data_IF_500986480965
#
_entry.id   IF_500986480965
#
_cell.length_a   1.000
_cell.length_b   1.000
_cell.length_c   1.000
_cell.angle_alpha   90.00
_cell.angle_beta   90.00
_cell.angle_gamma   90.00
#
_symmetry.space_group_name_H-M   'P 1'
#
loop_
_entity.id
_entity.type
_entity.pdbx_description
1 polymer ?
#
# COMPACT_ATOMS: atom_id res chain seq x y z
N UNK A 1 -15.27 -6.66 -28.17
CA UNK A 1 -13.72 -6.03 -27.78
C UNK A 1 -13.54 -5.83 -26.41
N UNK A 2 -13.25 -6.58 -25.95
CA UNK A 2 -12.49 -5.80 -24.32
C UNK A 2 -11.34 -4.78 -24.31
N UNK A 3 -11.88 -4.01 -24.11
CA UNK A 3 -10.75 -2.39 -23.89
C UNK A 3 -9.32 -2.96 -23.09
N UNK A 4 -8.20 -2.99 -23.58
CA UNK A 4 -6.90 -3.10 -22.96
C UNK A 4 -7.16 -2.44 -21.47
N UNK A 5 -6.99 -3.18 -20.67
CA UNK A 5 -7.09 -2.12 -19.22
C UNK A 5 -5.93 -0.49 -19.32
N UNK A 6 -6.11 -0.32 -18.87
CA UNK A 6 -5.53 1.32 -18.60
C UNK A 6 -4.42 0.89 -17.36
N UNK A 7 -2.89 0.95 -17.61
CA UNK A 7 -2.04 0.50 -17.11
C UNK A 7 -1.26 1.58 -16.40
N UNK A 8 -1.73 3.09 -17.01
CA UNK A 8 -0.84 4.39 -16.59
C UNK A 8 -0.74 4.07 -14.82
N UNK A 9 0.34 3.94 -14.43
CA UNK A 9 0.84 3.87 -13.04
C UNK A 9 -0.28 5.02 -11.92
N UNK A 10 -0.83 4.77 -10.77
CA UNK A 10 -2.04 5.78 -10.29
C UNK A 10 -0.31 6.66 -9.19
N UNK A 11 -0.55 8.40 -9.30
CA UNK A 11 0.33 9.26 -8.98
C UNK A 11 0.57 9.51 -7.63
N UNK A 12 1.56 9.54 -6.97
CA UNK A 12 1.69 10.05 -5.95
C UNK A 12 0.67 10.23 -4.61
N UNK A 13 -0.29 11.81 -5.64
CA UNK A 13 -1.33 12.24 -4.86
C UNK A 13 -2.56 11.53 -4.64
N UNK A 14 -2.74 10.39 -5.20
CA UNK A 14 -3.72 9.22 -5.10
C UNK A 14 -3.24 8.94 -3.69
N UNK A 15 -2.25 8.68 -3.25
CA UNK A 15 -1.80 8.26 -2.32
C UNK A 15 -1.82 8.87 -1.06
N UNK A 16 -1.62 10.70 -1.38
CA UNK A 16 -1.00 11.62 -0.49
C UNK A 16 -2.62 12.25 0.26
N UNK A 17 -3.65 11.11 0.73
CA UNK A 17 -4.97 10.80 1.10
C UNK A 17 -5.11 10.19 2.40
N UNK A 18 -6.43 10.66 3.09
CA UNK A 18 -6.51 9.74 4.25
C UNK A 18 -7.07 8.54 4.03
N UNK A 19 -5.84 7.79 4.56
CA UNK A 19 -5.82 5.94 4.42
C UNK A 19 -7.22 4.73 4.00
N UNK A 20 -8.19 5.74 4.83
CA UNK A 20 -9.72 5.02 4.80
C UNK A 20 -10.82 5.51 3.77
N UNK A 21 -9.98 6.58 2.88
CA UNK A 21 -10.58 7.15 1.29
C UNK A 21 -9.56 6.27 0.48
N UNK A 22 -8.39 6.21 1.00
CA UNK A 22 -7.35 5.35 -0.45
C UNK A 22 -8.09 3.54 -0.26
N UNK A 23 -8.22 3.05 0.73
CA UNK A 23 -8.11 1.46 0.54
C UNK A 23 -9.37 1.55 -0.11
N UNK A 24 -10.71 1.80 -0.33
CA UNK A 24 -12.08 1.58 -0.67
C UNK A 24 -11.82 1.85 -2.21
N UNK A 25 -11.18 3.27 -2.71
CA UNK A 25 -10.89 3.69 -3.94
C UNK A 25 -9.11 2.05 -4.82
N UNK A 26 -8.87 1.40 -3.70
CA UNK A 26 -7.94 0.79 -4.43
C UNK A 26 -8.61 -0.75 -4.77
N UNK A 27 -9.99 -0.70 -4.87
CA UNK A 27 -10.96 -2.43 -4.76
C UNK A 27 -11.34 -2.01 -6.54
N UNK A 28 -10.23 -3.23 -7.33
CA UNK A 28 -10.84 -3.36 -8.49
C UNK A 28 -9.72 -2.67 -9.56
N UNK A 29 -8.65 -1.98 -8.92
CA UNK A 29 -7.68 -1.40 -9.55
C UNK A 29 -6.30 -2.84 -9.74
N UNK A 30 -5.58 -2.70 -10.69
CA UNK A 30 -4.19 -3.32 -10.58
C UNK A 30 -3.35 -3.37 -10.53
N UNK A 31 -2.61 -4.54 -10.19
CA UNK A 31 -1.60 -4.68 -9.41
C UNK A 31 -0.43 -5.03 -10.33
N UNK A 32 0.42 -4.20 -11.15
CA UNK A 32 1.19 -4.96 -12.04
C UNK A 32 2.59 -4.68 -12.11
N UNK A 33 3.28 -6.29 -11.89
CA UNK A 33 4.62 -6.34 -11.92
C UNK A 33 5.62 -6.79 -12.91
N UNK A 34 6.14 -6.18 -13.47
CA UNK A 34 7.09 -6.30 -14.70
C UNK A 34 8.26 -7.40 -14.35
N UNK A 35 8.25 -8.35 -15.21
CA UNK A 35 9.25 -9.56 -14.95
C UNK A 35 9.69 -9.93 -16.01
N UNK A 36 11.22 -10.30 -16.53
CA UNK A 36 12.19 -10.57 -17.49
C UNK A 36 11.11 -11.94 -18.59
N UNK A 37 10.17 -12.55 -18.08
CA UNK A 37 8.90 -13.58 -18.58
C UNK A 37 7.35 -12.76 -19.03
N UNK A 38 7.80 -11.21 -18.56
CA UNK A 38 6.23 -10.78 -18.69
C UNK A 38 5.79 -10.37 -17.88
N UNK A 39 4.78 -9.48 -17.79
CA UNK A 39 3.42 -8.55 -16.85
C UNK A 39 3.12 -9.88 -15.75
N UNK A 40 3.16 -9.88 -14.34
CA UNK A 40 1.97 -10.52 -14.17
C UNK A 40 1.37 -8.95 -13.82
N UNK A 41 0.05 -9.97 -13.72
CA UNK A 41 -1.31 -9.16 -13.42
C UNK A 41 -2.26 -9.20 -12.79
N UNK A 42 -2.57 -8.72 -11.57
CA UNK A 42 -3.55 -9.07 -10.27
C UNK A 42 -4.66 -7.95 -9.59
N UNK A 43 -5.60 -8.41 -9.95
CA UNK A 43 -6.54 -7.14 -9.68
C UNK A 43 -6.99 -7.45 -8.04
N UNK A 44 -6.74 -6.11 -7.39
CA UNK A 44 -6.91 -5.65 -5.67
C UNK A 44 -8.77 -6.50 -5.62
N UNK A 45 -9.09 -7.56 -4.63
CA UNK A 45 -10.29 -7.57 -4.36
C UNK A 45 -10.40 -7.64 -2.82
N UNK A 46 -9.49 -7.41 -2.16
CA UNK A 46 -9.23 -6.99 -0.58
C UNK A 46 -7.90 -6.27 -0.08
N UNK A 47 -8.25 -5.50 0.65
CA UNK A 47 -7.70 -4.57 1.28
C UNK A 47 -7.72 -3.91 3.14
N UNK A 48 -6.86 -4.02 3.38
CA UNK A 48 -6.89 -3.46 4.91
C UNK A 48 -6.19 -1.95 5.29
N UNK A 49 -7.21 -0.68 5.92
CA UNK A 49 -6.53 0.46 5.89
C UNK A 49 -5.66 0.26 7.55
N UNK A 50 -4.86 1.14 7.62
CA UNK A 50 -3.85 0.98 9.33
C UNK A 50 -4.25 2.59 9.17
N UNK A 51 -4.54 2.86 10.32
CA UNK A 51 -4.74 4.43 10.70
C UNK A 51 -3.49 4.92 11.79
N UNK A 52 -2.53 4.13 11.67
CA UNK A 52 -1.24 4.66 12.19
C UNK A 52 -1.69 4.78 14.21
N UNK A 53 -1.21 5.56 14.20
CA UNK A 53 -1.24 6.36 15.55
C UNK A 53 -2.48 5.48 16.22
N UNK A 54 -3.41 6.00 15.55
CA UNK A 54 -5.45 5.81 15.78
C UNK A 54 -5.51 4.24 15.80
N UNK A 55 -4.73 3.57 15.62
CA UNK A 55 -5.32 2.20 15.61
C UNK A 55 -3.73 1.08 16.04
N UNK A 56 -4.59 0.67 16.98
CA UNK A 56 -3.80 -0.85 17.71
C UNK A 56 -3.48 -1.87 17.20
N UNK A 57 -4.03 -1.88 15.45
CA UNK A 57 -3.84 -2.96 15.02
C UNK A 57 -2.26 -2.65 13.82
N UNK A 58 -1.89 -1.32 13.65
CA UNK A 58 -0.85 -1.05 12.64
C UNK A 58 0.71 -1.10 13.33
N UNK A 59 1.61 -1.56 12.50
CA UNK A 59 2.45 -1.21 12.91
C UNK A 59 3.15 0.29 13.95
N UNK A 60 2.93 0.76 13.02
CA UNK A 60 3.12 2.63 13.49
C UNK A 60 2.26 3.11 14.80
N UNK A 61 1.38 2.36 15.14
CA UNK A 61 0.65 2.64 16.79
C UNK A 61 1.03 2.86 17.93
N UNK A 62 2.67 2.66 18.20
CA UNK A 62 3.43 2.25 19.10
C UNK A 62 4.48 3.87 18.88
N UNK A 63 4.73 4.48 17.67
CA UNK A 63 5.50 5.31 16.62
C UNK A 63 6.44 4.34 15.85
N UNK A 64 7.64 5.04 15.62
CA UNK A 64 8.43 5.10 14.56
C UNK A 64 9.35 4.32 14.98
N UNK A 65 10.10 2.69 14.37
CA UNK A 65 11.52 2.14 14.59
C UNK A 65 11.72 1.87 13.40
N UNK A 66 12.68 1.34 13.27
CA UNK A 66 13.95 0.92 12.08
C UNK A 66 12.99 0.14 10.96
N UNK A 67 12.30 -0.62 11.85
CA UNK A 67 11.44 -1.73 10.88
C UNK A 67 10.10 -1.12 10.11
N UNK A 68 9.64 0.26 10.50
CA UNK A 68 8.48 0.64 10.31
C UNK A 68 8.67 2.31 9.67
N UNK A 69 9.73 2.51 9.84
CA UNK A 69 10.38 3.59 9.06
C UNK A 69 9.92 4.00 7.95
N UNK A 70 10.14 3.22 6.74
CA UNK A 70 9.04 3.54 5.46
C UNK A 70 7.52 3.56 5.51
N UNK A 71 6.59 3.26 6.95
CA UNK A 71 5.02 3.85 6.88
C UNK A 71 5.32 5.50 7.01
N UNK A 72 6.17 6.02 7.28
CA UNK A 72 6.60 7.13 7.32
C UNK A 72 7.17 8.35 6.92
N UNK A 73 7.02 7.89 5.36
CA UNK A 73 7.77 7.90 4.39
C UNK A 73 7.20 9.21 3.44
N UNK A 74 7.22 9.44 2.45
CA UNK A 74 6.49 9.67 1.22
C UNK A 74 5.46 9.02 0.66
N UNK A 75 3.91 9.34 0.40
CA UNK A 75 3.25 8.72 0.19
C UNK A 75 3.40 8.12 -1.18
N UNK A 76 2.49 6.62 -1.51
CA UNK A 76 3.15 5.65 -2.54
C UNK A 76 4.44 4.89 -2.55
N UNK A 77 4.99 4.45 -1.62
CA UNK A 77 5.77 4.18 -0.92
C UNK A 77 5.15 2.32 -0.62
N UNK A 78 6.04 1.71 -1.16
CA UNK A 78 5.78 -0.01 -0.55
C UNK A 78 6.74 -0.61 0.85
N UNK A 79 5.92 -0.37 1.68
CA UNK A 79 6.19 -0.91 3.47
C UNK A 79 6.09 -2.48 3.28
N UNK A 80 7.19 -3.43 2.87
CA UNK A 80 7.03 -4.58 2.91
C UNK A 80 8.13 -5.70 4.05
N UNK A 81 6.95 -6.08 4.73
CA UNK A 81 7.98 -6.48 5.84
C UNK A 81 7.18 -8.67 6.24
N UNK A 82 8.45 -8.89 6.67
CA UNK A 82 8.95 -10.34 6.51
C UNK A 82 7.90 -10.72 8.35
N UNK A 83 6.84 -11.67 8.26
CA UNK A 83 6.34 -12.29 9.28
C UNK A 83 6.11 -14.01 9.26
N UNK A 84 6.06 -14.44 10.59
CA UNK A 84 6.23 -15.73 10.68
C UNK A 84 7.48 -16.45 10.69
N UNK A 85 8.49 -15.82 10.14
CA UNK A 85 9.77 -16.51 9.77
C UNK A 85 9.30 -17.46 8.21
N UNK A 86 8.19 -17.09 7.08
CA UNK A 86 8.30 -17.66 6.33
C UNK A 86 7.34 -16.64 5.13
N UNK A 87 7.00 -15.26 5.21
CA UNK A 87 5.72 -15.02 4.48
C UNK A 87 6.20 -13.08 4.05
N UNK A 88 5.74 -12.45 3.13
CA UNK A 88 5.81 -10.82 3.57
C UNK A 88 4.40 -10.39 3.10
N UNK A 89 4.31 -9.34 3.84
CA UNK A 89 3.05 -8.59 3.87
C UNK A 89 3.33 -7.01 2.92
N UNK A 90 2.47 -6.82 1.86
CA UNK A 90 3.11 -5.61 1.75
C UNK A 90 2.13 -4.73 1.34
N UNK A 91 2.61 -3.31 2.10
CA UNK A 91 1.75 -1.87 2.27
C UNK A 91 1.27 -1.06 1.41
N UNK A 92 1.17 -0.45 1.21
CA UNK A 92 0.79 1.20 0.59
C UNK A 92 0.69 1.66 1.15
N UNK A 93 2.08 2.89 1.16
CA UNK A 93 2.01 4.04 2.36
C UNK A 93 0.94 5.49 1.81
N UNK A 94 -0.01 5.46 2.49
CA UNK A 94 -0.77 6.73 2.55
C UNK A 94 -0.87 8.19 3.21
N UNK A 95 -1.28 9.21 3.16
CA UNK A 95 -1.29 10.09 3.44
C UNK A 95 0.36 11.41 3.29
N UNK A 96 0.29 12.45 4.19
CA UNK A 96 1.66 13.03 3.99
C UNK A 96 3.14 12.78 4.98
N UNK A 97 4.24 13.36 4.23
CA UNK A 97 5.62 12.77 4.63
C UNK A 97 6.05 12.67 6.23
N UNK A 98 6.07 12.02 6.92
CA UNK A 98 6.12 12.18 8.73
C UNK A 98 5.19 11.22 9.19
N UNK A 99 3.43 11.17 8.10
CA UNK A 99 2.75 10.69 9.50
C UNK A 99 2.31 9.36 8.58
N UNK A 100 2.29 8.23 9.55
CA UNK A 100 2.00 6.75 8.78
C UNK A 100 1.03 6.30 9.29
N UNK A 101 0.18 6.14 7.43
CA UNK A 101 -0.73 5.54 7.42
C UNK A 101 -0.48 4.48 6.09
N UNK A 102 -1.29 2.79 6.04
CA UNK A 102 -0.90 2.50 4.75
C UNK A 102 -2.07 1.73 4.53
N UNK A 103 -2.19 1.37 3.26
CA UNK A 103 -2.91 -0.01 2.89
C UNK A 103 -2.38 -1.25 2.79
N UNK A 104 -2.96 -2.82 3.23
CA UNK A 104 -2.58 -3.71 3.08
C UNK A 104 -3.32 -4.56 2.28
N UNK A 105 -2.48 -5.27 0.72
CA UNK A 105 -2.57 -5.58 0.11
C UNK A 105 -2.74 -7.16 0.20
#
# INVERSE_FOLDING_TARGET
MIATPDRTPLPRDFFDRPVLDVAPDLLGRLLVRTTPDGPITLRLTEVEAYDGPNDPGSHAYRGRTPRNDVMFGPPGHIYVYFTYGMWHCMNLVCGPDGQACAVLL
#
